data_IF_615417285366
#
_entry.id   IF_615417285366
#
_cell.length_a   1.000
_cell.length_b   1.000
_cell.length_c   1.000
_cell.angle_alpha   90.00
_cell.angle_beta   90.00
_cell.angle_gamma   90.00
#
_symmetry.space_group_name_H-M   'P 1'
#
loop_
_entity.id
_entity.type
_entity.pdbx_description
1 polymer ?
#
# COMPACT_ATOMS: atom_id res chain seq x y z
N UNK A 1 4.92 -25.55 -41.31
CA UNK A 1 3.73 -24.98 -40.12
C UNK A 1 4.25 -24.72 -38.46
N UNK A 2 4.22 -22.95 -38.36
CA UNK A 2 5.09 -22.43 -38.06
C UNK A 2 3.91 -22.16 -36.28
N UNK A 3 4.09 -22.72 -35.27
CA UNK A 3 3.25 -22.18 -33.86
C UNK A 3 3.60 -21.11 -33.73
N UNK A 4 3.50 -20.09 -34.29
CA UNK A 4 3.79 -18.79 -33.47
C UNK A 4 3.03 -18.76 -31.85
N UNK A 5 3.91 -18.96 -30.70
CA UNK A 5 3.57 -18.81 -29.67
C UNK A 5 2.96 -17.18 -29.32
N UNK A 6 1.51 -17.32 -29.25
CA UNK A 6 0.90 -16.20 -28.85
C UNK A 6 1.32 -16.00 -27.16
N UNK A 7 2.09 -14.96 -26.75
CA UNK A 7 2.83 -14.75 -25.58
C UNK A 7 1.57 -14.10 -25.34
N UNK A 8 0.49 -14.85 -24.10
CA UNK A 8 -0.48 -13.91 -23.71
C UNK A 8 0.02 -12.39 -22.86
N UNK A 9 -0.44 -10.96 -23.07
CA UNK A 9 0.40 -9.77 -22.85
C UNK A 9 -0.16 -9.88 -21.34
N UNK A 10 1.28 -10.44 -20.50
CA UNK A 10 1.69 -10.06 -19.30
C UNK A 10 1.51 -8.59 -19.09
N UNK A 11 0.09 -8.44 -18.49
CA UNK A 11 0.45 -7.28 -17.74
C UNK A 11 1.79 -6.99 -16.63
N UNK A 12 2.16 -5.51 -16.45
CA UNK A 12 2.67 -5.02 -15.31
C UNK A 12 2.40 -6.04 -13.98
N UNK A 13 2.76 -6.28 -12.93
CA UNK A 13 1.99 -6.55 -12.01
C UNK A 13 1.56 -5.32 -10.77
N UNK A 14 0.75 -5.33 -10.70
CA UNK A 14 -0.07 -3.77 -10.11
C UNK A 14 0.25 -3.69 -8.92
N UNK A 15 0.45 -2.39 -8.04
CA UNK A 15 1.12 -2.15 -6.69
C UNK A 15 0.15 -1.36 -6.48
N UNK A 16 -0.45 -1.03 -5.12
CA UNK A 16 -1.43 0.14 -5.25
C UNK A 16 -0.78 0.28 -3.82
N UNK A 17 -0.56 1.86 -3.84
CA UNK A 17 -0.36 3.12 -3.00
C UNK A 17 -1.32 3.59 -2.20
N UNK A 18 -1.37 2.75 -0.91
CA UNK A 18 -2.53 3.38 -0.54
C UNK A 18 -2.27 4.36 0.74
N UNK A 19 -2.56 5.35 0.21
CA UNK A 19 -2.34 6.88 1.74
C UNK A 19 -3.14 6.37 2.52
N UNK A 20 -2.52 6.76 3.63
CA UNK A 20 -2.69 6.71 5.32
C UNK A 20 -3.61 8.03 5.96
N UNK A 21 -3.58 8.74 4.80
CA UNK A 21 -4.18 10.34 5.05
C UNK A 21 -5.36 10.63 4.69
N UNK A 22 -6.71 11.02 5.37
CA UNK A 22 -7.64 11.72 4.66
C UNK A 22 -7.83 13.55 5.09
N UNK A 23 -6.60 13.77 6.05
CA UNK A 23 -6.95 15.41 6.20
C UNK A 23 -6.51 16.65 5.30
N UNK A 24 -7.21 16.97 5.15
CA UNK A 24 -7.57 18.30 4.51
C UNK A 24 -5.86 18.96 4.41
N UNK A 25 -5.38 19.45 3.26
CA UNK A 25 -3.47 19.92 3.44
C UNK A 25 -2.81 19.00 3.62
N UNK A 26 -3.16 17.66 3.21
CA UNK A 26 -2.18 16.09 3.62
C UNK A 26 -0.69 16.22 2.80
N UNK A 27 0.53 16.04 3.43
CA UNK A 27 1.42 15.81 2.96
C UNK A 27 1.59 14.22 2.03
N UNK A 28 0.87 13.17 2.62
CA UNK A 28 0.80 11.94 1.46
C UNK A 28 0.82 12.13 -0.05
N UNK A 29 -0.02 12.92 -0.47
CA UNK A 29 -0.07 12.86 -2.09
C UNK A 29 1.33 13.31 -2.89
N UNK A 30 2.20 14.05 -2.02
CA UNK A 30 3.21 14.53 -2.23
C UNK A 30 4.30 12.83 -2.26
N UNK A 31 4.47 12.56 -1.06
CA UNK A 31 4.86 11.41 -0.39
C UNK A 31 4.91 10.25 -1.54
N UNK A 32 3.61 9.83 -1.44
CA UNK A 32 3.71 8.77 -2.91
C UNK A 32 3.40 9.04 -4.37
N UNK A 33 3.40 10.00 -4.49
CA UNK A 33 3.58 10.62 -6.37
C UNK A 33 5.32 10.38 -6.03
N UNK A 34 6.33 10.45 -5.05
CA UNK A 34 7.74 10.21 -5.33
C UNK A 34 7.56 9.08 -4.76
N UNK A 35 7.64 8.32 -3.88
CA UNK A 35 7.83 6.81 -3.70
C UNK A 35 7.26 6.01 -5.22
N UNK A 36 6.30 6.13 -5.44
CA UNK A 36 5.58 5.69 -6.90
C UNK A 36 6.90 6.01 -8.37
N UNK A 37 7.47 7.09 -7.92
CA UNK A 37 8.34 7.50 -8.88
C UNK A 37 9.33 6.69 -8.85
N UNK A 38 10.31 6.35 -8.11
CA UNK A 38 11.04 5.75 -7.27
C UNK A 38 10.85 4.49 -7.64
N UNK A 39 9.92 3.73 -7.53
CA UNK A 39 9.00 2.17 -7.54
C UNK A 39 9.20 2.36 -9.03
N UNK A 40 8.83 3.16 -10.25
CA UNK A 40 8.16 3.12 -11.74
C UNK A 40 9.87 2.87 -11.93
N UNK A 41 10.34 3.62 -11.71
CA UNK A 41 12.33 3.92 -12.47
C UNK A 41 13.34 2.66 -12.04
N UNK A 42 12.72 1.90 -11.21
CA UNK A 42 13.73 0.79 -10.36
C UNK A 42 13.09 -0.35 -10.59
N UNK A 43 11.84 -0.56 -11.25
CA UNK A 43 10.93 -2.30 -10.84
C UNK A 43 10.50 -2.47 -12.58
N UNK A 44 9.55 -3.57 -13.10
CA UNK A 44 9.19 -3.84 -13.91
C UNK A 44 7.51 -3.54 -12.97
N UNK A 45 7.26 -2.99 -12.31
CA UNK A 45 5.71 -2.77 -12.07
C UNK A 45 4.93 -1.67 -12.12
N UNK A 46 3.72 -2.23 -12.17
CA UNK A 46 3.03 -0.97 -12.49
C UNK A 46 2.57 0.01 -11.03
N UNK A 47 1.65 1.24 -10.69
CA UNK A 47 1.75 1.81 -9.27
C UNK A 47 0.46 2.32 -9.74
N UNK A 48 -0.28 2.09 -8.75
CA UNK A 48 -1.46 3.20 -8.77
C UNK A 48 -1.98 3.92 -7.32
N UNK A 49 -2.28 5.30 -6.75
CA UNK A 49 -2.02 5.93 -5.76
C UNK A 49 -3.68 6.01 -5.72
N UNK A 50 -3.92 5.07 -4.23
CA UNK A 50 -5.38 5.02 -3.97
C UNK A 50 -5.63 5.69 -2.88
N UNK A 51 -6.44 6.57 -3.19
CA UNK A 51 -6.78 8.35 -2.07
C UNK A 51 -8.08 7.69 -1.11
N UNK A 52 -8.02 7.09 -0.52
CA UNK A 52 -8.96 7.13 0.67
C UNK A 52 -10.33 8.12 1.00
N UNK A 53 -10.01 9.39 0.40
CA UNK A 53 -11.08 10.08 0.52
C UNK A 53 -11.92 10.16 -0.90
N UNK A 54 -11.54 9.01 -1.45
CA UNK A 54 -12.72 8.68 -2.75
C UNK A 54 -13.09 7.23 -2.88
N UNK A 55 -12.57 6.95 -1.57
CA UNK A 55 -13.51 5.48 -1.20
C UNK A 55 -14.38 5.87 -0.24
N UNK A 56 -15.54 5.47 0.08
CA UNK A 56 -16.85 6.15 0.68
C UNK A 56 -17.15 4.60 1.78
N UNK A 57 -16.43 4.87 2.71
CA UNK A 57 -15.77 3.53 3.47
C UNK A 57 -16.53 4.23 4.89
N UNK A 58 -17.89 4.07 5.33
CA UNK A 58 -18.73 4.15 6.49
C UNK A 58 -18.09 3.02 7.57
N UNK A 59 -17.71 3.78 8.79
CA UNK A 59 -17.29 2.66 9.88
C UNK A 59 -18.43 1.75 9.85
N UNK A 60 -17.29 0.38 9.97
CA UNK A 60 -18.44 -0.75 9.58
C UNK A 60 -20.28 -1.02 9.94
N UNK A 61 -20.38 -1.07 8.48
CA UNK A 61 -21.99 -1.00 8.21
C UNK A 61 -22.62 -2.47 7.41
N UNK A 62 -21.43 -3.36 7.72
CA UNK A 62 -21.36 -4.51 7.18
C UNK A 62 -22.42 -5.73 8.30
N UNK A 63 -23.46 -6.46 7.94
CA UNK A 63 -23.94 -6.83 8.82
C UNK A 63 -23.06 -8.45 9.69
N UNK A 64 -22.20 -8.79 8.78
CA UNK A 64 -21.22 -9.81 9.17
C UNK A 64 -19.99 -9.56 8.96
N UNK A 65 -19.24 -10.25 9.51
CA UNK A 65 -17.19 -9.92 9.87
C UNK A 65 -16.95 -10.69 8.20
N UNK A 66 -15.82 -9.43 7.79
CA UNK A 66 -15.26 -9.67 6.42
C UNK A 66 -14.38 -11.14 6.50
N UNK A 67 -14.30 -11.90 7.78
CA UNK A 67 -13.38 -13.26 7.14
C UNK A 67 -14.88 -13.81 6.60
N UNK A 68 -15.72 -13.76 6.75
CA UNK A 68 -16.60 -14.74 5.76
C UNK A 68 -16.47 -14.45 4.57
N UNK A 69 -15.89 -13.11 4.06
CA UNK A 69 -15.89 -12.98 2.18
C UNK A 69 -17.41 -12.58 1.78
N UNK A 70 -18.68 -12.26 2.66
CA UNK A 70 -19.29 -12.04 1.70
C UNK A 70 -19.89 -10.13 2.12
N UNK A 71 -20.07 -9.32 1.27
CA UNK A 71 -19.73 -8.56 1.54
C UNK A 71 -21.40 -7.49 0.77
N UNK A 72 -22.29 -7.51 1.80
CA UNK A 72 -23.74 -6.97 0.91
C UNK A 72 -23.74 -5.73 0.80
N UNK A 73 -22.81 -4.63 0.97
CA UNK A 73 -22.70 -3.47 0.69
C UNK A 73 -22.06 -3.17 -0.71
N UNK A 74 -22.44 -2.09 -1.30
CA UNK A 74 -21.45 -1.66 -2.63
C UNK A 74 -20.42 -1.06 -2.68
N UNK A 75 -19.91 -0.65 -1.36
CA UNK A 75 -18.65 0.36 -1.12
C UNK A 75 -17.76 -0.77 -0.70
N UNK A 76 -18.01 -2.18 0.01
CA UNK A 76 -17.20 -2.64 0.79
C UNK A 76 -17.14 -4.08 -0.72
N UNK A 77 -17.76 -4.28 -2.10
CA UNK A 77 -17.46 -4.93 -2.92
C UNK A 77 -16.61 -4.39 -3.72
N UNK A 78 -16.77 -2.89 -3.55
CA UNK A 78 -16.22 -2.14 -4.60
C UNK A 78 -14.44 -2.43 -4.32
N UNK A 79 -14.42 -1.81 -2.79
CA UNK A 79 -13.11 -2.02 -2.39
C UNK A 79 -12.51 -3.08 -2.09
N UNK A 80 -13.33 -4.63 -1.76
CA UNK A 80 -12.88 -5.73 -1.93
C UNK A 80 -12.37 -6.17 -3.61
N UNK A 81 -12.99 -5.75 -4.57
CA UNK A 81 -12.75 -5.90 -5.91
C UNK A 81 -11.40 -4.95 -6.14
N UNK A 82 -11.17 -3.93 -5.77
CA UNK A 82 -10.15 -2.71 -5.32
C UNK A 82 -9.14 -3.95 -5.30
N UNK A 83 -8.79 -3.81 -4.18
CA UNK A 83 -8.04 -4.53 -3.33
C UNK A 83 -7.63 -6.04 -4.14
N UNK A 84 -8.48 -6.70 -4.38
CA UNK A 84 -8.19 -7.97 -5.10
C UNK A 84 -7.10 -8.34 -6.51
N UNK A 85 -7.80 -7.16 -7.26
CA UNK A 85 -7.34 -6.56 -8.81
C UNK A 85 -5.79 -6.25 -8.79
N UNK A 86 -4.90 -6.01 -7.24
CA UNK A 86 -3.56 -5.76 -7.27
C UNK A 86 -2.51 -6.95 -6.90
N UNK A 87 -1.38 -6.94 -7.74
CA UNK A 87 -0.39 -7.67 -6.66
C UNK A 87 -0.03 -7.44 -5.25
N UNK A 88 0.10 -6.29 -4.92
CA UNK A 88 0.77 -5.72 -3.86
C UNK A 88 0.18 -4.76 -3.82
N UNK A 89 0.45 -4.08 -1.96
CA UNK A 89 0.20 -3.01 -1.22
C UNK A 89 1.40 -2.59 -0.74
N UNK A 90 1.31 -0.68 -0.45
CA UNK A 90 2.40 -0.20 -0.03
C UNK A 90 1.56 0.92 0.61
N UNK A 91 1.31 1.11 1.87
CA UNK A 91 0.53 1.54 3.17
C UNK A 91 1.88 3.36 2.83
N UNK A 92 1.38 4.09 2.69
CA UNK A 92 2.36 5.36 2.63
C UNK A 92 1.28 5.97 3.59
N UNK A 93 1.93 5.86 4.78
CA UNK A 93 1.44 6.54 6.37
C UNK A 93 1.75 7.18 7.08
N UNK A 94 0.71 8.47 7.60
CA UNK A 94 1.40 9.29 8.66
C UNK A 94 1.37 8.38 10.26
N UNK A 95 2.28 8.85 10.96
CA UNK A 95 2.02 9.08 12.17
C UNK A 95 1.40 9.47 13.28
N UNK A 96 0.36 9.43 13.55
CA UNK A 96 -1.02 9.73 14.20
C UNK A 96 -0.83 9.95 15.90
N UNK A 97 -0.66 10.62 16.54
CA UNK A 97 -0.40 10.41 18.14
C UNK A 97 0.02 8.72 18.54
N UNK A 98 1.34 8.52 17.76
CA UNK A 98 2.10 6.93 17.76
C UNK A 98 1.23 5.78 17.64
N UNK A 99 0.30 6.35 16.23
CA UNK A 99 -0.70 5.37 15.89
C UNK A 99 -0.80 5.65 14.19
N UNK A 100 -1.42 4.58 13.30
CA UNK A 100 -1.54 4.81 12.04
C UNK A 100 -3.34 5.45 12.21
N UNK A 101 -3.48 6.15 10.99
CA UNK A 101 -4.93 6.99 11.06
C UNK A 101 -5.65 5.72 10.69
N UNK A 102 -6.96 6.47 11.70
CA UNK A 102 -8.33 5.85 11.48
C UNK A 102 -8.74 5.64 10.42
N UNK A 103 -8.81 6.17 9.70
CA UNK A 103 -9.34 6.22 7.93
C UNK A 103 -8.61 4.68 7.54
N UNK A 104 -7.08 4.57 7.84
CA UNK A 104 -6.55 3.47 7.20
C UNK A 104 -7.24 2.24 7.76
N UNK A 105 -7.26 2.49 9.54
CA UNK A 105 -7.80 0.80 9.83
C UNK A 105 -8.81 0.72 9.13
N UNK A 106 -9.78 1.73 9.13
CA UNK A 106 -11.17 0.89 8.39
C UNK A 106 -11.04 0.55 7.13
N UNK A 107 -10.51 1.85 6.52
CA UNK A 107 -10.25 0.74 5.00
C UNK A 107 -9.09 -0.69 5.09
N UNK A 108 -8.71 -0.68 6.09
CA UNK A 108 -8.03 -2.33 6.43
C UNK A 108 -9.38 -3.27 6.80
N UNK A 109 -10.28 -2.96 7.65
CA UNK A 109 -11.31 -3.74 8.33
C UNK A 109 -12.19 -4.09 7.68
N UNK A 110 -13.18 -3.03 6.58
CA UNK A 110 -13.80 -3.68 5.78
C UNK A 110 -13.31 -5.04 4.82
N UNK A 111 -12.17 -4.88 5.06
CA UNK A 111 -11.59 -6.69 4.35
C UNK A 111 -10.98 -7.25 5.29
N UNK A 112 -10.89 -9.16 4.72
CA UNK A 112 -10.08 -10.04 5.22
C UNK A 112 -9.64 -10.67 4.41
N UNK A 113 -10.19 -11.75 3.82
CA UNK A 113 -9.56 -12.98 2.54
C UNK A 113 -8.64 -11.99 1.45
N UNK A 114 -8.86 -10.59 1.00
CA UNK A 114 -8.50 -10.20 0.10
C UNK A 114 -6.58 -9.94 0.93
N UNK A 115 -6.06 -9.71 2.37
CA UNK A 115 -5.02 -9.54 2.17
C UNK A 115 -4.23 -10.71 2.72
N UNK A 116 -4.80 -11.82 2.55
CA UNK A 116 -4.25 -13.39 3.12
C UNK A 116 -3.07 -13.69 1.87
N UNK A 117 -1.91 -13.63 2.47
CA UNK A 117 -0.51 -13.75 1.11
C UNK A 117 -0.48 -12.85 0.37
N UNK A 118 -1.44 -11.75 0.66
CA UNK A 118 -0.76 -10.19 -0.27
C UNK A 118 0.53 -9.92 -0.17
N UNK A 119 1.49 -9.72 -1.14
CA UNK A 119 2.65 -8.66 -1.00
C UNK A 119 2.45 -7.89 0.04
N UNK A 120 2.89 -7.26 0.56
CA UNK A 120 2.82 -5.63 1.48
C UNK A 120 4.10 -5.17 1.71
N UNK A 121 4.49 -3.52 2.07
CA UNK A 121 5.36 -3.04 2.51
C UNK A 121 4.68 -1.47 2.86
N UNK A 122 5.19 -1.15 4.58
CA UNK A 122 4.99 0.15 4.84
C UNK A 122 6.25 0.80 4.55
N UNK A 123 5.43 2.52 4.62
CA UNK A 123 6.21 3.55 4.36
C UNK A 123 5.75 4.53 5.26
N UNK A 124 5.94 4.39 6.32
CA UNK A 124 5.70 5.65 7.34
C UNK A 124 6.40 6.45 7.48
N UNK A 125 5.49 8.08 7.99
CA UNK A 125 6.31 9.22 7.75
C UNK A 125 5.65 10.32 9.20
N UNK A 126 6.76 11.45 9.47
CA UNK A 126 6.36 11.91 10.23
C UNK A 126 7.48 12.44 11.15
N UNK A 127 7.47 13.84 12.16
CA UNK A 127 8.47 14.20 12.93
C UNK A 127 9.69 13.75 12.89
N UNK A 128 8.92 12.02 13.47
CA UNK A 128 10.27 11.02 13.94
C UNK A 128 10.35 10.00 12.96
N UNK A 129 9.61 10.01 11.73
CA UNK A 129 9.70 9.00 10.81
C UNK A 129 8.55 7.71 10.64
N UNK A 130 7.78 7.80 11.79
CA UNK A 130 6.75 7.26 11.73
C UNK A 130 6.58 5.71 12.74
N UNK A 131 8.58 5.47 12.91
CA UNK A 131 8.33 3.70 13.62
C UNK A 131 7.21 2.95 14.30
N UNK A 132 6.30 4.10 15.34
CA UNK A 132 4.91 3.61 15.97
C UNK A 132 3.93 2.93 15.35
N UNK A 133 3.63 3.79 14.12
CA UNK A 133 2.20 3.35 13.50
C UNK A 133 2.71 2.65 12.22
N UNK A 134 4.30 2.15 12.21
CA UNK A 134 4.65 1.17 11.31
C UNK A 134 4.37 -0.16 12.20
N UNK A 135 5.03 -0.27 13.82
CA UNK A 135 4.77 -1.60 14.35
C UNK A 135 3.08 -1.49 14.71
N UNK A 136 2.87 -1.02 15.07
CA UNK A 136 1.07 -1.20 14.74
C UNK A 136 0.49 -2.09 13.63
N UNK A 137 0.42 -1.14 12.58
CA UNK A 137 0.41 -1.67 11.40
C UNK A 137 0.87 -2.84 10.89
N UNK A 138 2.54 -3.31 11.11
CA UNK A 138 2.35 -4.79 10.96
C UNK A 138 2.04 -6.09 11.67
N UNK A 139 1.58 -5.46 12.95
CA UNK A 139 0.32 -6.48 13.89
C UNK A 139 -0.96 -7.05 13.33
N UNK A 140 -1.10 -5.58 12.77
CA UNK A 140 -2.24 -5.73 12.03
C UNK A 140 -2.41 -6.82 10.57
N UNK A 141 -1.20 -6.44 9.99
CA UNK A 141 -1.19 -7.20 8.73
C UNK A 141 -0.98 -8.55 8.97
N UNK A 142 -0.25 -9.12 9.81
CA UNK A 142 0.34 -10.10 10.59
C UNK A 142 -1.02 -10.98 10.64
N UNK A 143 -1.70 -10.33 11.55
CA UNK A 143 -3.11 -10.82 11.71
C UNK A 143 -4.14 -11.19 10.97
N UNK A 144 -3.76 -10.57 9.39
CA UNK A 144 -4.32 -10.54 8.19
C UNK A 144 -3.58 -11.28 7.38
N UNK A 145 -2.37 -11.87 7.68
CA UNK A 145 -1.57 -13.00 6.90
C UNK A 145 -0.87 -12.40 5.62
N UNK A 146 -0.45 -10.81 5.65
CA UNK A 146 -0.24 -10.58 4.41
C UNK A 146 1.43 -10.70 4.38
N UNK A 147 2.06 -11.09 3.25
CA UNK A 147 3.52 -11.11 3.37
C UNK A 147 4.26 -9.95 3.39
N UNK A 148 4.44 -9.33 4.55
CA UNK A 148 5.03 -8.08 4.47
C UNK A 148 6.75 -8.38 4.44
N UNK A 149 6.87 -7.25 3.37
CA UNK A 149 8.35 -6.73 3.15
C UNK A 149 9.07 -6.17 4.79
N UNK A 150 10.52 -6.91 4.34
CA UNK A 150 11.23 -6.67 6.17
C UNK A 150 11.85 -5.48 5.91
N UNK A 151 11.97 -4.82 4.49
CA UNK A 151 12.65 -3.76 4.22
C UNK A 151 11.65 -2.70 4.86
N UNK A 152 11.81 -1.56 5.28
CA UNK A 152 10.94 -0.38 5.88
C UNK A 152 11.46 1.06 5.73
N UNK A 153 10.79 1.95 5.69
CA UNK A 153 11.27 3.41 5.07
C UNK A 153 10.12 4.07 5.83
N UNK A 154 10.89 4.74 6.86
CA UNK A 154 10.69 5.98 8.15
C UNK A 154 11.16 7.10 7.63
N UNK A 155 10.05 7.85 7.27
CA UNK A 155 10.70 9.07 6.24
C UNK A 155 10.46 10.30 7.35
N UNK A 156 11.65 10.93 8.07
CA UNK A 156 11.41 12.10 9.16
C UNK A 156 11.23 13.24 8.11
N UNK A 157 10.36 13.82 7.98
CA UNK A 157 9.66 15.27 7.75
C UNK A 157 10.52 16.04 8.45
N UNK A 158 11.19 17.55 7.48
CA UNK A 158 11.43 18.46 8.09
C UNK A 158 10.52 19.27 9.33
N UNK A 159 11.08 19.65 10.07
CA UNK A 159 10.65 20.92 11.45
C UNK A 159 9.49 21.85 10.50
N UNK A 160 10.11 22.31 9.73
CA UNK A 160 9.57 24.03 8.90
C UNK A 160 8.26 23.35 8.11
N UNK A 161 8.57 21.81 7.29
CA UNK A 161 7.11 21.48 6.89
C UNK A 161 5.64 20.91 7.99
N UNK A 162 6.45 20.48 9.08
CA UNK A 162 5.40 20.52 9.89
C UNK A 162 4.79 21.29 10.41
N UNK A 163 5.68 22.27 10.87
CA UNK A 163 5.66 23.26 12.25
C UNK A 163 5.03 24.34 11.69
N UNK A 164 5.58 25.08 10.36
CA UNK A 164 5.73 25.91 9.34
C UNK A 164 4.85 26.45 8.50
N UNK A 165 4.46 24.82 7.80
CA UNK A 165 3.54 25.03 6.82
C UNK A 165 4.28 24.99 5.60
N UNK A 166 5.71 25.06 5.63
CA UNK A 166 6.31 24.99 4.49
C UNK A 166 6.12 23.87 3.02
N UNK A 167 6.38 24.18 2.24
CA UNK A 167 5.69 23.28 1.26
C UNK A 167 7.01 21.68 1.01
N UNK A 168 6.21 20.49 1.14
CA UNK A 168 7.37 19.54 1.21
C UNK A 168 7.75 19.22 -0.40
N UNK A 169 9.13 19.56 -0.30
CA UNK A 169 9.40 18.87 -1.94
C UNK A 169 10.15 17.57 -2.00
N UNK A 170 9.77 16.30 -2.23
CA UNK A 170 10.49 15.17 -2.02
C UNK A 170 11.48 14.34 -2.90
N UNK A 171 11.94 15.42 -3.45
CA UNK A 171 12.99 15.40 -4.54
C UNK A 171 14.13 15.97 -3.38
N UNK A 172 14.40 17.01 -2.83
CA UNK A 172 15.31 17.43 -2.19
C UNK A 172 14.85 16.88 -0.55
N UNK A 173 14.05 17.13 0.26
CA UNK A 173 13.44 16.89 1.52
C UNK A 173 14.01 15.64 2.13
N UNK A 174 13.44 15.01 1.22
CA UNK A 174 13.50 13.15 1.38
C UNK A 174 14.51 12.28 0.49
N UNK A 175 15.42 13.35 0.19
CA UNK A 175 16.51 12.41 -0.72
C UNK A 175 17.36 11.38 -0.32
N UNK A 176 17.53 11.55 0.88
CA UNK A 176 18.33 10.62 2.11
C UNK A 176 17.81 9.23 1.71
N UNK A 177 16.38 9.33 1.52
CA UNK A 177 15.61 7.52 1.90
C UNK A 177 15.62 7.31 1.11
N UNK A 178 15.13 7.78 -0.15
CA UNK A 178 15.69 6.76 -1.50
C UNK A 178 16.18 5.72 -1.95
N UNK A 179 17.27 5.27 -1.66
CA UNK A 179 17.63 4.05 -1.75
C UNK A 179 16.94 2.76 -0.50
N UNK A 180 16.24 3.61 0.52
CA UNK A 180 15.51 2.65 1.38
C UNK A 180 14.30 2.24 0.36
N UNK A 181 13.81 3.31 -0.35
CA UNK A 181 12.26 3.10 -0.97
C UNK A 181 12.80 2.31 -2.15
N UNK A 182 14.50 2.07 -2.25
CA UNK A 182 14.44 1.07 -3.69
C UNK A 182 14.46 0.16 -3.21
N UNK A 183 15.00 -0.05 -2.13
CA UNK A 183 15.60 -1.90 -1.48
C UNK A 183 14.07 -2.42 -1.38
N UNK A 184 13.45 -1.32 -0.79
CA UNK A 184 11.52 -1.78 -0.01
C UNK A 184 11.15 -2.46 -1.49
N UNK A 185 11.08 -1.44 -2.59
CA UNK A 185 10.46 -1.94 -3.97
C UNK A 185 11.07 -2.98 -4.59
N UNK A 186 12.51 -3.54 -4.58
CA UNK A 186 12.79 -4.61 -5.13
C UNK A 186 12.61 -5.92 -4.42
N UNK A 187 12.46 -5.66 -2.83
CA UNK A 187 11.64 -7.02 -2.26
C UNK A 187 10.54 -7.24 -2.45
N UNK A 188 9.31 -6.41 -2.48
CA UNK A 188 8.25 -5.97 -2.80
C UNK A 188 8.34 -6.99 -4.50
N UNK A 189 9.24 -6.74 -5.09
CA UNK A 189 9.12 -7.12 -6.84
C UNK A 189 9.44 -8.54 -6.16
N UNK A 190 10.29 -8.72 -5.88
CA UNK A 190 11.00 -10.42 -5.47
C UNK A 190 9.59 -11.14 -4.79
N UNK A 191 8.98 -10.40 -3.80
CA UNK A 191 7.37 -11.28 -3.10
C UNK A 191 6.35 -11.59 -4.27
N UNK A 192 6.56 -10.11 -5.28
CA UNK A 192 5.04 -10.29 -6.08
C UNK A 192 5.49 -11.71 -7.16
N UNK A 193 6.41 -11.91 -7.67
CA UNK A 193 7.16 -12.84 -8.05
C UNK A 193 7.08 -14.31 -7.62
N UNK A 194 7.53 -14.48 -6.03
CA UNK A 194 7.00 -15.83 -5.73
C UNK A 194 5.70 -16.12 -5.44
N UNK A 195 5.00 -15.13 -5.21
CA UNK A 195 3.19 -15.69 -5.12
C UNK A 195 2.92 -15.89 -6.44
N UNK A 196 3.19 -14.74 -7.67
CA UNK A 196 2.97 -15.48 -8.96
C UNK A 196 3.22 -17.10 -9.07
N UNK A 197 4.68 -17.51 -8.63
CA UNK A 197 4.70 -19.15 -9.19
C UNK A 197 3.95 -19.73 -8.10
N UNK A 198 3.56 -18.94 -6.93
CA UNK A 198 2.43 -20.26 -5.95
C UNK A 198 1.07 -20.71 -6.77
N UNK A 199 1.26 -19.77 -7.28
CA UNK A 199 -1.00 -19.81 -7.77
C UNK A 199 -0.74 -20.80 -8.68
N UNK A 200 -1.64 -22.54 -8.39
CA UNK A 200 -1.29 -23.36 -9.01
C UNK A 200 -2.20 -23.22 -10.51
N UNK A 201 -2.16 -23.67 -11.57
CA UNK A 201 -2.58 -23.43 -12.56
C UNK A 201 -4.12 -23.85 -12.36
N UNK A 202 -4.89 -23.37 -12.62
CA UNK A 202 -6.55 -23.73 -12.63
C UNK A 202 -6.79 -24.78 -13.19
N UNK A 203 -8.02 -26.07 -12.98
CA UNK A 203 -8.10 -27.15 -13.26
C UNK A 203 -9.21 -26.82 -14.50
N UNK A 204 -8.25 -27.65 -15.51
CA UNK A 204 -9.45 -27.72 -17.12
C UNK A 204 -10.68 -27.63 -16.77
#
# INVERSE_FOLDING_TARGET
MTHRNEQAQRYAPLVLLIMGSVRAGRLCPHIARWVGGIGRQHTDLDYEIVDLTQWPLPLDDEPGIPAAGVYSQAHSRAWSQKINGADAVVFVTPQYNWGYPAALKNAIDHLYREWNGKPAAIISYGGHGGGKCAEQLRQVAAALKMDMAVATSALTLPEDVIRRGVALKPEHDLASYADGVRLLFAELSTKIAATSAAKPSAPK
#
